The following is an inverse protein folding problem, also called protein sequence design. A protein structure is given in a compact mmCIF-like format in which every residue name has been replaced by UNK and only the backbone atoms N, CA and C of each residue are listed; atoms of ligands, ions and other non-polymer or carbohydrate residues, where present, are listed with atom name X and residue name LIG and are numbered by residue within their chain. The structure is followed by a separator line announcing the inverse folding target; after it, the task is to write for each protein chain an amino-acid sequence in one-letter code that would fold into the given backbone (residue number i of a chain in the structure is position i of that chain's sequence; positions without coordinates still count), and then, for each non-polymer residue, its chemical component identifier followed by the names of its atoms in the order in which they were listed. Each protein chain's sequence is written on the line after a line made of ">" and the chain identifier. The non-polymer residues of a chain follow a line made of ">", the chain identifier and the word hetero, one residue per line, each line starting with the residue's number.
data_IF_052129313177
#
_entry.id   IF_052129313177
#
_cell.length_a   1.000
_cell.length_b   1.000
_cell.length_c   1.000
_cell.angle_alpha   90.00
_cell.angle_beta   90.00
_cell.angle_gamma   90.00
#
_symmetry.space_group_name_H-M   'P 1'
#
loop_
_entity.id
_entity.type
_entity.pdbx_description
1 polymer ?
#
# COMPACT_ATOMS: atom_id res chain seq x y z
N UNK A 1 27.26 30.82 -18.99
CA UNK A 1 26.71 30.88 -17.90
C UNK A 1 27.77 30.50 -16.38
N UNK A 2 27.82 31.47 -15.85
CA UNK A 2 28.66 31.49 -14.52
C UNK A 2 27.79 30.58 -13.49
N UNK A 3 29.14 29.53 -12.73
CA UNK A 3 28.88 28.98 -11.91
C UNK A 3 28.16 29.52 -10.71
N UNK A 4 28.49 30.99 -10.40
CA UNK A 4 27.56 31.53 -9.17
C UNK A 4 26.15 31.63 -9.63
N UNK A 5 25.75 32.41 -10.52
CA UNK A 5 24.44 32.63 -11.05
C UNK A 5 23.53 30.97 -11.34
N UNK A 6 24.35 30.17 -11.59
CA UNK A 6 23.50 28.70 -11.50
C UNK A 6 23.06 28.43 -10.20
N UNK A 7 24.59 28.11 -9.29
CA UNK A 7 23.78 28.15 -7.85
C UNK A 7 22.85 28.76 -6.88
N UNK A 8 22.87 30.72 -7.53
CA UNK A 8 21.87 31.28 -7.13
C UNK A 8 20.13 30.98 -7.70
N UNK A 9 20.68 29.97 -8.94
CA UNK A 9 18.88 29.43 -9.22
C UNK A 9 18.17 28.73 -9.00
N UNK A 10 19.69 27.63 -8.41
CA UNK A 10 19.11 26.44 -7.38
C UNK A 10 19.08 26.39 -6.12
N UNK A 11 19.56 27.36 -5.76
CA UNK A 11 18.84 27.96 -4.41
C UNK A 11 17.57 28.04 -3.99
N UNK A 12 17.54 29.13 -5.05
CA UNK A 12 15.90 29.88 -5.12
C UNK A 12 14.72 28.45 -5.47
N UNK A 13 15.27 27.74 -6.40
CA UNK A 13 14.52 26.76 -6.92
C UNK A 13 14.24 25.17 -5.58
N UNK A 14 15.07 24.74 -4.84
CA UNK A 14 14.97 24.31 -3.71
C UNK A 14 14.25 24.74 -2.44
N UNK A 15 14.33 26.44 -2.35
CA UNK A 15 13.27 27.03 -1.24
C UNK A 15 12.56 26.65 -1.74
N UNK A 16 11.80 27.14 -3.37
CA UNK A 16 10.36 26.95 -4.11
C UNK A 16 9.58 25.33 -3.29
N UNK A 17 10.74 24.65 -3.71
CA UNK A 17 10.51 23.04 -3.67
C UNK A 17 10.26 22.79 -2.28
N UNK A 18 11.40 22.79 -1.04
CA UNK A 18 11.25 22.92 -0.16
C UNK A 18 9.91 23.29 0.49
N UNK A 19 9.02 24.49 0.18
CA UNK A 19 7.72 24.43 0.64
C UNK A 19 6.60 23.91 0.00
N UNK A 20 6.78 23.72 -1.56
CA UNK A 20 5.44 22.82 -1.69
C UNK A 20 5.81 20.95 -1.12
N UNK A 21 6.90 20.50 -1.33
CA UNK A 21 6.81 19.36 -0.70
C UNK A 21 5.96 19.10 0.87
N UNK A 22 6.28 20.06 1.58
CA UNK A 22 5.37 20.19 2.62
C UNK A 22 3.93 20.11 2.48
N UNK A 23 3.13 20.39 1.29
CA UNK A 23 1.97 20.15 0.92
C UNK A 23 1.41 18.56 0.87
N UNK A 24 2.25 17.59 -0.04
CA UNK A 24 2.07 16.40 -0.10
C UNK A 24 1.65 15.06 0.66
N UNK A 25 1.96 15.55 2.07
CA UNK A 25 1.08 14.87 3.21
C UNK A 25 0.03 14.64 3.50
N UNK A 26 -0.58 15.95 2.28
CA UNK A 26 -2.30 16.13 3.00
C UNK A 26 -3.31 15.38 3.30
N UNK A 27 -3.39 14.12 2.68
CA UNK A 27 -4.48 13.30 2.30
C UNK A 27 -4.68 12.31 2.95
N UNK A 28 -4.70 12.48 4.28
CA UNK A 28 -5.04 11.33 5.52
C UNK A 28 -6.45 10.62 5.29
N UNK A 29 -6.39 9.56 4.46
CA UNK A 29 -7.97 9.05 4.46
C UNK A 29 -8.00 8.35 5.75
N UNK A 30 -9.59 8.79 5.84
CA UNK A 30 -10.17 7.90 6.80
C UNK A 30 -10.20 6.17 7.48
N UNK A 31 -9.50 5.60 8.24
CA UNK A 31 -9.93 4.42 8.11
C UNK A 31 -11.15 4.38 7.95
N UNK A 32 -11.27 3.02 7.40
CA UNK A 32 -12.92 2.30 7.39
C UNK A 32 -13.64 2.04 8.22
N UNK A 33 -14.50 2.32 9.05
CA UNK A 33 -15.02 2.01 9.97
C UNK A 33 -16.15 0.33 9.50
N UNK A 34 -16.09 -0.28 9.89
CA UNK A 34 -15.94 -1.50 10.02
C UNK A 34 -17.22 -1.96 10.72
N UNK A 35 -18.65 -2.23 10.96
CA UNK A 35 -19.86 -3.20 11.47
C UNK A 35 -19.93 -4.66 10.89
N UNK A 36 -19.80 -5.17 12.21
CA UNK A 36 -20.54 -6.61 12.10
C UNK A 36 -21.53 -6.76 11.76
N UNK A 37 -23.08 -7.03 11.08
CA UNK A 37 -24.02 -7.52 11.81
C UNK A 37 -24.23 -8.86 11.34
N UNK A 38 -23.87 -10.08 12.11
CA UNK A 38 -24.31 -11.43 11.50
C UNK A 38 -23.04 -11.75 10.51
N UNK A 39 -24.01 -12.03 9.61
CA UNK A 39 -23.09 -12.86 7.89
C UNK A 39 -22.29 -11.13 7.07
N UNK A 40 -23.43 -10.01 7.33
CA UNK A 40 -22.97 -9.05 6.66
C UNK A 40 -21.76 -8.57 7.52
N UNK A 41 -21.24 -7.18 6.41
CA UNK A 41 -20.03 -6.35 7.01
C UNK A 41 -20.48 -4.94 6.40
N UNK A 42 -21.16 -3.70 7.29
CA UNK A 42 -21.08 -2.71 7.04
C UNK A 42 -19.86 -1.69 7.13
N UNK A 43 -19.63 -1.08 5.83
CA UNK A 43 -18.82 0.19 6.02
C UNK A 43 -18.93 1.66 6.37
N UNK A 44 -19.68 1.86 7.08
CA UNK A 44 -20.61 3.34 7.32
C UNK A 44 -19.87 4.51 7.04
N UNK A 45 -18.64 4.74 6.35
CA UNK A 45 -18.07 5.75 5.79
C UNK A 45 -17.48 5.70 4.30
N UNK A 46 -18.08 4.94 4.18
CA UNK A 46 -18.26 4.94 2.75
C UNK A 46 -17.71 5.66 1.64
N UNK A 47 -18.97 6.08 2.18
CA UNK A 47 -19.28 7.72 1.00
C UNK A 47 -18.40 8.39 1.39
N UNK A 48 -17.86 8.63 2.47
CA UNK A 48 -16.57 10.13 2.65
C UNK A 48 -15.75 9.32 2.38
N UNK A 49 -14.70 8.22 2.45
CA UNK A 49 -13.44 7.71 1.78
C UNK A 49 -13.57 8.06 -0.04
N UNK A 50 -14.77 7.66 -0.31
CA UNK A 50 -15.16 7.66 -1.80
C UNK A 50 -14.97 9.29 -2.52
N UNK A 51 -15.65 10.37 -1.51
CA UNK A 51 -15.86 11.43 -1.74
C UNK A 51 -14.21 12.11 -1.68
N UNK A 52 -13.59 11.42 -0.59
CA UNK A 52 -12.14 12.30 -0.20
C UNK A 52 -11.16 11.69 -1.92
N UNK A 53 -11.13 11.16 -2.09
CA UNK A 53 -10.17 10.43 -3.09
C UNK A 53 -10.90 11.01 -4.14
N UNK A 54 -12.21 11.69 -4.41
CA UNK A 54 -12.73 12.02 -5.68
C UNK A 54 -13.29 11.78 -6.68
N UNK A 55 -13.59 10.12 -6.09
CA UNK A 55 -13.94 8.71 -7.25
C UNK A 55 -15.68 8.66 -7.31
N UNK A 56 -16.17 8.37 -8.54
CA UNK A 56 -17.30 7.57 -8.02
C UNK A 56 -17.78 6.47 -7.60
N UNK A 57 -18.58 6.66 -6.82
CA UNK A 57 -18.77 5.58 -5.57
C UNK A 57 -19.43 3.87 -6.03
N UNK A 58 -19.96 4.07 -7.46
CA UNK A 58 -20.50 3.20 -7.69
C UNK A 58 -18.92 2.54 -9.15
N UNK A 59 -18.33 2.76 -9.12
CA UNK A 59 -16.75 2.45 -10.19
C UNK A 59 -15.91 2.17 -8.70
N UNK A 60 -16.06 2.95 -7.44
CA UNK A 60 -15.41 1.96 -6.72
C UNK A 60 -15.77 0.69 -6.03
N UNK A 61 -17.47 0.67 -5.77
CA UNK A 61 -18.06 -0.61 -5.62
C UNK A 61 -17.75 -1.64 -6.46
N UNK A 62 -17.82 -1.23 -8.37
CA UNK A 62 -17.51 -2.32 -9.11
C UNK A 62 -16.05 -3.15 -8.84
N UNK A 63 -15.03 -2.00 -8.89
CA UNK A 63 -13.71 -2.57 -8.10
C UNK A 63 -14.12 -3.58 -7.19
N UNK A 64 -14.28 -3.30 -5.94
CA UNK A 64 -14.45 -4.06 -4.90
C UNK A 64 -15.13 -5.37 -5.01
N UNK A 65 -16.05 -5.54 -5.77
CA UNK A 65 -17.09 -6.50 -6.01
C UNK A 65 -16.21 -7.33 -6.77
N UNK A 66 -15.09 -7.10 -7.74
CA UNK A 66 -14.48 -7.78 -8.81
C UNK A 66 -12.92 -8.41 -7.62
N UNK A 67 -12.53 -7.76 -7.28
CA UNK A 67 -11.63 -7.88 -6.34
C UNK A 67 -12.20 -8.95 -4.99
N UNK A 68 -13.40 -8.98 -4.42
CA UNK A 68 -13.55 -9.87 -3.58
C UNK A 68 -13.82 -11.07 -3.97
N UNK A 69 -15.10 -10.59 -5.03
CA UNK A 69 -16.19 -12.04 -5.27
C UNK A 69 -17.45 -11.76 -5.09
N UNK A 70 -17.57 -10.64 -4.14
CA UNK A 70 -19.27 -10.83 -3.38
C UNK A 70 -19.55 -9.93 -4.09
N UNK A 71 -20.78 -9.85 -3.80
CA UNK A 71 -21.75 -8.80 -3.85
C UNK A 71 -21.83 -7.66 -3.04
N UNK A 72 -21.78 -6.65 -3.34
CA UNK A 72 -21.53 -5.02 -2.38
C UNK A 72 -23.20 -4.53 -2.96
N UNK A 73 -23.21 -4.33 -1.59
CA UNK A 73 -24.45 -2.81 -2.40
C UNK A 73 -24.56 -1.74 -1.80
N UNK A 74 -24.26 -0.49 -1.95
CA UNK A 74 -24.60 1.13 -1.78
C UNK A 74 -25.86 1.40 -0.87
N UNK A 75 -25.80 1.33 0.57
CA UNK A 75 -27.25 1.56 0.97
C UNK A 75 -27.21 3.29 1.94
N UNK A 76 -27.40 4.21 0.53
CA UNK A 76 -27.03 5.37 1.18
C UNK A 76 -25.51 5.60 1.04
N UNK A 77 -25.20 6.41 2.40
CA UNK A 77 -23.97 6.83 2.71
C UNK A 77 -23.20 5.38 3.16
N UNK A 78 -23.46 4.33 3.49
CA UNK A 78 -22.56 2.69 3.38
C UNK A 78 -22.61 1.76 3.00
N UNK A 79 -21.90 1.44 2.88
CA UNK A 79 -21.65 0.04 1.77
C UNK A 79 -22.11 -0.99 3.13
N UNK A 80 -23.12 -1.84 1.99
CA UNK A 80 -23.19 -3.42 2.44
C UNK A 80 -22.73 -4.22 2.03
N UNK A 81 -21.63 -5.32 2.32
CA UNK A 81 -21.39 -6.60 1.92
C UNK A 81 -21.79 -7.80 2.43
N UNK A 82 -22.51 -8.56 1.88
CA UNK A 82 -22.85 -10.00 1.86
C UNK A 82 -21.81 -10.77 2.48
N UNK A 83 -20.99 -10.53 3.12
CA UNK A 83 -20.07 -11.70 3.56
C UNK A 83 -18.97 -10.76 5.02
N UNK A 84 -18.56 -11.88 6.39
CA UNK A 84 -17.39 -11.09 6.87
C UNK A 84 -16.32 -11.03 6.58
N UNK A 85 -15.89 -9.21 6.41
CA UNK A 85 -14.35 -9.21 6.12
C UNK A 85 -13.80 -8.82 7.20
N UNK A 86 -12.75 -8.61 7.24
CA UNK A 86 -11.78 -7.94 8.60
C UNK A 86 -11.33 -6.41 8.01
N UNK A 87 -10.66 -5.36 8.79
CA UNK A 87 -10.16 -3.92 8.36
C UNK A 87 -9.37 -4.18 7.88
N UNK A 88 -8.59 -4.71 8.04
CA UNK A 88 -7.29 -5.17 7.24
C UNK A 88 -7.22 -5.26 5.94
N UNK A 89 -8.01 -6.47 6.10
CA UNK A 89 -8.73 -6.54 4.42
C UNK A 89 -9.14 -5.76 3.49
N UNK A 90 -9.94 -4.88 3.92
CA UNK A 90 -10.64 -3.62 3.18
C UNK A 90 -9.69 -3.12 3.23
N UNK A 91 -8.73 -2.59 4.35
CA UNK A 91 -7.67 -1.41 3.64
C UNK A 91 -7.07 -1.84 2.99
N UNK A 92 -6.57 -2.95 2.88
CA UNK A 92 -5.34 -3.62 2.11
C UNK A 92 -6.00 -3.79 0.55
N UNK A 93 -7.83 -4.12 0.22
CA UNK A 93 -8.06 -3.55 -1.16
C UNK A 93 -8.22 -2.12 -1.52
N UNK A 94 -8.39 -1.67 -0.61
CA UNK A 94 -8.91 0.09 -1.11
C UNK A 94 -6.93 0.52 -0.99
N UNK A 95 -6.08 0.58 -0.53
CA UNK A 95 -4.84 1.10 -0.96
C UNK A 95 -4.39 0.63 -2.64
N UNK A 96 -4.83 -0.63 -2.74
CA UNK A 96 -4.77 -1.43 -4.13
C UNK A 96 -5.57 -0.19 -5.10
N UNK A 97 -6.79 -0.37 -4.44
CA UNK A 97 -7.08 0.95 -5.73
C UNK A 97 -6.89 2.30 -5.57
N UNK A 98 -6.51 3.14 -4.64
CA UNK A 98 -5.89 4.14 -4.61
C UNK A 98 -4.84 3.93 -5.56
N UNK A 99 -3.98 3.00 -5.07
CA UNK A 99 -2.09 3.16 -6.08
C UNK A 99 -2.57 3.02 -7.40
N UNK A 100 -3.99 2.36 -8.36
CA UNK A 100 -3.62 1.81 -9.33
C UNK A 100 -4.98 2.89 -9.77
N UNK A 101 -5.87 3.70 -9.26
CA UNK A 101 -6.78 4.43 -9.90
C UNK A 101 -6.66 5.90 -9.25
N UNK A 102 -5.89 6.01 -8.13
CA UNK A 102 -6.08 7.31 -7.85
C UNK A 102 -4.83 7.96 -7.75
N UNK A 103 -3.52 7.82 -7.81
CA UNK A 103 -2.07 8.05 -7.88
C UNK A 103 -1.49 8.07 -9.04
N UNK A 104 -1.01 9.21 -9.27
CA UNK A 104 -0.36 9.92 -10.46
C UNK A 104 1.26 8.42 -10.74
N UNK A 105 1.33 8.31 -11.57
CA UNK A 105 2.12 7.42 -12.01
C UNK A 105 3.91 8.09 -11.73
N UNK A 106 3.55 9.61 -12.12
CA UNK A 106 5.19 10.04 -12.36
C UNK A 106 5.23 11.15 -10.75
N UNK A 107 3.99 11.97 -10.78
CA UNK A 107 4.51 12.64 -9.27
C UNK A 107 3.58 11.83 -7.84
N UNK A 108 2.94 10.51 -7.75
CA UNK A 108 2.50 9.96 -6.91
C UNK A 108 1.06 11.01 -6.39
N UNK A 109 0.95 12.40 -7.11
CA UNK A 109 -0.53 12.99 -6.38
C UNK A 109 -1.44 12.34 -6.65
N UNK A 110 -2.49 12.72 -5.71
CA UNK A 110 -4.06 11.85 -5.65
C UNK A 110 -4.62 12.87 -6.13
N UNK A 111 -4.61 13.98 -6.83
CA UNK A 111 -5.14 14.82 -7.70
C UNK A 111 -5.34 14.14 -8.87
N UNK A 112 -6.12 13.36 -9.05
CA UNK A 112 -6.62 12.93 -10.60
C UNK A 112 -7.54 12.60 -11.20
N UNK A 113 -8.55 12.44 -12.54
CA UNK A 113 -9.29 12.06 -12.84
C UNK A 113 -9.11 11.14 -13.58
N UNK A 114 -10.46 9.95 -14.07
CA UNK A 114 -10.55 9.21 -14.64
C UNK A 114 -11.36 9.49 -16.02
N UNK A 115 -10.76 9.57 -17.08
CA UNK A 115 -11.04 10.27 -18.60
C UNK A 115 -11.24 8.52 -19.40
N UNK A 116 -12.47 8.26 -19.77
CA UNK A 116 -13.07 7.31 -20.79
C UNK A 116 -12.99 7.88 -22.02
N UNK A 117 -12.06 7.49 -22.53
CA UNK A 117 -11.63 7.46 -23.89
C UNK A 117 -11.46 6.84 -25.08
N UNK A 118 -13.05 6.47 -26.09
CA UNK A 118 -13.51 5.06 -26.41
C UNK A 118 -13.66 3.96 -25.99
N UNK A 119 -12.03 3.30 -25.79
CA UNK A 119 -12.26 1.71 -24.94
C UNK A 119 -11.59 2.02 -24.03
N UNK A 120 -10.50 2.84 -23.71
CA UNK A 120 -9.97 2.88 -22.64
C UNK A 120 -10.05 3.68 -21.43
N UNK A 121 -9.99 3.30 -20.32
CA UNK A 121 -9.63 4.72 -19.22
C UNK A 121 -8.53 4.69 -19.36
N UNK A 122 -8.59 6.13 -18.71
CA UNK A 122 -7.36 7.40 -18.78
C UNK A 122 -7.37 7.47 -17.55
N UNK A 123 -6.45 7.77 -17.07
CA UNK A 123 -6.16 8.05 -15.50
C UNK A 123 -5.49 9.61 -16.02
N UNK A 124 -5.69 11.16 -15.32
CA UNK A 124 -5.34 12.01 -16.07
C UNK A 124 -4.95 12.44 -14.54
N UNK A 125 -3.69 13.28 -14.63
CA UNK A 125 -3.22 13.87 -13.58
C UNK A 125 -3.25 15.74 -13.55
N UNK A 126 -4.20 16.36 -12.56
CA UNK A 126 -4.30 17.86 -12.28
C UNK A 126 -2.94 18.25 -12.11
N UNK A 127 -2.35 17.68 -11.15
CA UNK A 127 -0.86 18.09 -10.51
C UNK A 127 0.33 18.41 -11.53
N UNK A 128 0.88 16.91 -12.57
CA UNK A 128 1.70 17.14 -14.06
C UNK A 128 0.82 17.38 -14.98
N UNK A 129 -0.16 17.13 -15.37
CA UNK A 129 -0.71 17.15 -16.55
C UNK A 129 -0.70 15.93 -17.24
N UNK A 130 0.00 14.88 -16.55
CA UNK A 130 0.44 12.99 -17.10
C UNK A 130 -1.05 12.58 -17.37
N UNK A 131 -1.10 11.56 -18.80
CA UNK A 131 -2.03 11.35 -18.89
C UNK A 131 -1.80 9.76 -19.37
N UNK A 132 -1.90 8.35 -18.50
CA UNK A 132 -1.98 7.40 -18.60
C UNK A 132 -3.13 6.08 -19.03
N UNK A 133 -3.23 5.39 -19.57
CA UNK A 133 -3.91 4.04 -19.54
C UNK A 133 -3.84 3.32 -18.38
N UNK A 134 -5.47 3.15 -18.02
CA UNK A 134 -5.37 2.39 -16.67
C UNK A 134 -5.89 0.92 -17.47
N UNK A 135 -4.77 -0.07 -17.84
CA UNK A 135 -4.55 -1.55 -18.00
C UNK A 135 -4.04 -2.03 -16.87
N UNK A 136 -4.98 -3.47 -16.61
CA UNK A 136 -4.55 -4.26 -15.59
C UNK A 136 -3.37 -5.13 -16.19
N UNK A 137 -2.11 -5.18 -16.21
CA UNK A 137 -0.99 -5.34 -15.56
C UNK A 137 -0.32 -4.56 -15.18
N UNK A 138 -0.51 -4.09 -14.37
CA UNK A 138 0.56 -3.57 -12.94
C UNK A 138 1.42 -5.55 -12.45
N UNK A 139 1.80 -5.49 -12.54
CA UNK A 139 3.13 -6.42 -11.77
C UNK A 139 3.09 -5.28 -10.59
N UNK A 140 1.92 -5.49 -10.16
CA UNK A 140 1.90 -4.51 -8.36
C UNK A 140 3.65 -4.61 -8.45
N UNK A 141 4.30 -3.58 -8.48
CA UNK A 141 5.38 -3.90 -7.55
C UNK A 141 4.94 -3.41 -6.22
N UNK A 142 4.62 -4.57 -6.00
CA UNK A 142 4.34 -4.98 -4.54
C UNK A 142 5.95 -4.66 -4.38
N UNK A 143 6.75 -3.57 -3.61
CA UNK A 143 7.56 -3.48 -3.07
C UNK A 143 8.14 -4.69 -2.42
N UNK A 144 8.93 -5.34 -2.92
CA UNK A 144 8.85 -6.58 -2.38
C UNK A 144 9.89 -6.05 -1.24
N UNK A 145 8.82 -6.27 -0.21
CA UNK A 145 9.05 -5.60 1.01
C UNK A 145 10.82 -6.49 1.36
N UNK A 146 11.90 -5.71 0.98
CA UNK A 146 12.92 -6.75 1.40
C UNK A 146 12.91 -5.98 2.85
N UNK A 147 13.48 -7.21 3.40
CA UNK A 147 13.83 -7.07 4.69
C UNK A 147 15.31 -6.06 4.82
N UNK A 148 14.43 -5.00 6.01
CA UNK A 148 15.72 -3.85 5.80
C UNK A 148 16.44 -4.58 7.19
N UNK A 149 17.75 -3.89 7.34
CA UNK A 149 18.18 -4.09 8.41
C UNK A 149 18.06 -3.35 9.58
N UNK A 150 18.17 -3.69 10.83
CA UNK A 150 17.42 -2.94 12.34
C UNK A 150 15.95 -2.98 12.24
N UNK A 151 14.71 -3.26 11.18
CA UNK A 151 13.72 -3.69 11.66
C UNK A 151 13.40 -4.75 12.39
N UNK A 152 11.80 -5.06 13.04
CA UNK A 152 11.17 -5.93 14.01
C UNK A 152 10.24 -6.82 12.62
N UNK A 153 10.41 -7.98 12.58
CA UNK A 153 9.70 -8.78 12.22
C UNK A 153 9.05 -9.82 13.00
N UNK A 154 7.91 -10.24 12.68
CA UNK A 154 7.24 -11.53 13.39
C UNK A 154 7.22 -13.01 12.43
N UNK A 155 7.99 -14.10 13.03
CA UNK A 155 8.29 -14.97 12.15
C UNK A 155 7.63 -16.48 12.51
N UNK A 156 7.64 -17.24 12.01
CA UNK A 156 7.07 -18.59 12.05
C UNK A 156 8.27 -19.59 11.15
N UNK A 157 8.72 -19.87 12.26
CA UNK A 157 9.48 -21.24 12.04
C UNK A 157 9.91 -22.26 11.22
N UNK A 158 9.51 -22.60 10.00
CA UNK A 158 9.65 -23.67 9.09
C UNK A 158 10.03 -24.91 8.70
N UNK A 159 11.75 -24.90 9.50
CA UNK A 159 12.22 -25.58 9.61
C UNK A 159 13.78 -25.57 10.29
N UNK A 160 14.53 -26.46 11.11
CA UNK A 160 15.91 -26.29 11.54
C UNK A 160 16.38 -26.80 10.89
N UNK A 161 18.08 -25.97 10.83
CA UNK A 161 19.24 -26.37 9.85
C UNK A 161 19.81 -27.65 11.02
N UNK A 162 21.01 -28.10 10.26
CA UNK A 162 21.16 -29.15 10.89
C UNK A 162 22.44 -28.75 12.49
N UNK A 163 23.03 -27.36 12.34
CA UNK A 163 23.31 -27.00 13.55
C UNK A 163 22.19 -26.36 14.38
N UNK A 164 20.88 -26.51 14.09
CA UNK A 164 20.13 -26.26 15.39
C UNK A 164 19.84 -24.80 14.88
N UNK A 165 19.89 -24.63 14.09
CA UNK A 165 19.58 -22.87 13.35
C UNK A 165 18.08 -22.74 12.87
N UNK A 166 16.87 -22.02 13.28
CA UNK A 166 15.66 -22.21 13.01
C UNK A 166 16.04 -21.06 11.62
N UNK A 167 15.05 -21.72 10.26
CA UNK A 167 15.10 -20.90 9.23
C UNK A 167 13.55 -20.82 8.59
N UNK A 168 13.39 -19.45 7.83
CA UNK A 168 12.23 -19.28 7.32
C UNK A 168 12.23 -18.44 6.40
N UNK A 169 11.36 -18.39 5.29
CA UNK A 169 11.28 -17.65 4.07
C UNK A 169 10.33 -16.46 4.32
N UNK A 170 10.64 -14.97 4.22
CA UNK A 170 10.52 -13.91 4.43
C UNK A 170 10.81 -13.29 3.49
N UNK A 171 9.47 -12.65 2.50
CA UNK A 171 9.98 -11.97 1.65
C UNK A 171 10.66 -12.02 0.36
N UNK A 172 10.98 -13.62 -0.32
CA UNK A 172 11.95 -13.89 -0.91
C UNK A 172 12.89 -14.44 -0.36
N UNK A 173 13.69 -13.61 0.72
CA UNK A 173 14.61 -14.02 1.44
C UNK A 173 14.51 -15.04 2.91
N UNK A 174 15.63 -15.59 2.86
CA UNK A 174 15.79 -16.85 4.38
C UNK A 174 16.45 -16.34 5.15
N UNK A 175 15.86 -16.34 5.93
CA UNK A 175 16.14 -15.91 7.55
C UNK A 175 16.47 -17.00 8.33
N UNK A 176 17.62 -16.29 9.06
CA UNK A 176 18.29 -17.77 10.17
C UNK A 176 18.15 -16.97 11.36
N UNK A 177 17.47 -17.71 12.32
CA UNK A 177 17.24 -17.57 13.61
C UNK A 177 18.09 -18.41 14.61
N UNK A 178 18.63 -18.56 15.06
CA UNK A 178 19.46 -18.90 16.17
C UNK A 178 18.72 -19.03 17.16
N UNK A 179 18.82 -20.32 18.16
CA UNK A 179 17.96 -20.65 19.61
C UNK A 179 16.67 -20.56 19.34
N UNK A 180 15.67 -21.70 18.24
CA UNK A 180 14.84 -21.46 17.68
C UNK A 180 14.24 -23.03 17.89
N UNK A 181 13.01 -23.21 18.19
CA UNK A 181 12.19 -24.42 18.01
C UNK A 181 11.11 -24.42 16.27
N UNK A 182 11.36 -25.92 15.45
CA UNK A 182 9.76 -25.99 14.54
C UNK A 182 8.74 -25.19 14.99
N UNK A 183 8.01 -24.32 13.82
CA UNK A 183 6.64 -24.08 14.78
C UNK A 183 6.32 -22.99 15.22
N UNK A 184 7.63 -22.77 16.21
CA UNK A 184 7.25 -21.17 16.86
C UNK A 184 7.55 -19.84 16.27
N UNK A 185 6.58 -19.37 16.81
CA UNK A 185 6.33 -17.89 16.18
C UNK A 185 7.20 -17.21 16.95
N UNK A 186 7.94 -16.24 16.13
CA UNK A 186 8.94 -15.00 17.16
C UNK A 186 9.25 -13.79 16.89
N UNK A 187 9.55 -13.06 17.11
CA UNK A 187 9.19 -11.61 17.20
C UNK A 187 11.02 -11.71 17.07
N UNK A 188 11.22 -11.30 15.64
CA UNK A 188 13.29 -11.01 15.25
C UNK A 188 13.23 -9.74 14.85
N UNK A 189 14.71 -9.55 15.06
CA UNK A 189 15.58 -8.45 14.56
C UNK A 189 16.74 -8.76 13.72
N UNK A 190 16.69 -8.18 12.56
CA UNK A 190 17.38 -8.29 11.52
C UNK A 190 18.23 -7.24 11.45
N UNK A 191 19.63 -7.87 11.92
CA UNK A 191 21.03 -7.65 12.43
C UNK A 191 21.55 -7.22 10.75
N UNK A 192 21.58 -7.93 9.97
CA UNK A 192 22.25 -8.23 8.38
C UNK A 192 21.76 -9.12 7.56
N UNK A 193 21.75 -8.19 6.34
CA UNK A 193 21.30 -9.21 5.21
C UNK A 193 22.57 -8.96 4.25
N UNK A 194 22.74 -10.42 3.92
CA UNK A 194 23.76 -10.65 2.59
C UNK A 194 23.17 -11.17 1.43
N UNK A 195 23.20 -11.23 0.29
CA UNK A 195 22.32 -11.08 -0.93
C UNK A 195 21.12 -11.66 -1.05
N UNK A 196 20.39 -12.71 -0.35
CA UNK A 196 19.57 -13.17 -0.24
C UNK A 196 19.36 -14.09 1.16
N UNK A 197 20.03 -14.03 2.10
CA UNK A 197 19.78 -14.33 3.35
C UNK A 197 20.05 -13.34 4.27
N UNK A 198 19.63 -13.46 5.39
CA UNK A 198 19.37 -12.44 6.49
C UNK A 198 19.29 -13.31 7.64
N UNK A 199 20.26 -12.66 8.28
CA UNK A 199 20.65 -13.21 10.11
C UNK A 199 20.08 -12.14 10.67
N UNK A 200 18.85 -12.50 12.01
CA UNK A 200 18.03 -12.34 12.58
C UNK A 200 18.40 -12.94 14.38
N UNK A 201 18.38 -12.32 14.97
CA UNK A 201 18.12 -12.34 16.83
C UNK A 201 16.60 -12.43 17.42
N UNK A 202 16.20 -13.37 18.15
CA UNK A 202 14.74 -13.35 18.77
C UNK A 202 14.91 -12.15 19.83
N UNK A 203 14.04 -11.08 19.53
CA UNK A 203 14.04 -10.07 20.58
C UNK A 203 13.00 -10.41 21.60
N UNK A 204 13.00 -10.74 22.77
CA UNK A 204 12.15 -11.02 23.92
C UNK A 204 11.73 -9.93 24.54
N UNK A 205 10.92 -9.52 24.19
CA UNK A 205 10.11 -8.08 24.76
C UNK A 205 10.28 -8.19 26.53
#
# INVERSE_FOLDING_TARGET
>A
MDVDDYEKMLSKASDVLAKATVSQERLKIPKAVIMEEGKVTVVRNFMDIVEMINRDPKEVSKFLTKEFGIGMTIDGRRLIINRKITEEDFNNKMEQYMNVYVRCYECNSPDTEIIKEARVSLISCKACGAQHPINMSREIMIDRDEIRENKKYTVTIDSIGKSGEGRTKLYGTSIIVPGVKKGQTVKILVKKIRDNTAIAEVVKD
#
